data_IF_812591449113
#
_entry.id   IF_812591449113
#
_cell.length_a   1.000
_cell.length_b   1.000
_cell.length_c   1.000
_cell.angle_alpha   90.00
_cell.angle_beta   90.00
_cell.angle_gamma   90.00
#
_symmetry.space_group_name_H-M   'P 1'
#
loop_
_entity.id
_entity.type
_entity.pdbx_description
1 polymer ?
#
# COMPACT_ATOMS: atom_id res chain seq x y z
N UNK A 1 -1.89 -5.77 -1.32
CA UNK A 1 -0.88 -6.59 -1.26
C UNK A 1 0.41 -6.04 -0.38
N UNK A 2 1.14 -6.61 -0.12
CA UNK A 2 2.50 -5.24 -0.09
C UNK A 2 2.88 -4.31 -0.65
N UNK A 3 3.92 -3.81 -0.63
CA UNK A 3 3.99 -2.76 -1.64
C UNK A 3 4.94 -3.32 -2.52
N UNK A 4 4.77 -2.93 -3.66
CA UNK A 4 5.64 -3.42 -4.86
C UNK A 4 5.13 -4.92 -5.36
N UNK A 5 4.24 -5.61 -4.95
CA UNK A 5 3.44 -6.82 -5.04
C UNK A 5 2.20 -6.76 -6.08
N UNK A 6 2.22 -7.57 -6.84
CA UNK A 6 1.20 -7.24 -7.58
C UNK A 6 -0.28 -8.53 -7.50
N UNK A 7 -1.33 -8.24 -8.36
CA UNK A 7 -2.66 -8.66 -7.72
C UNK A 7 -2.40 -10.34 -7.58
N UNK A 8 -1.75 -11.21 -8.57
CA UNK A 8 -1.30 -12.47 -8.57
C UNK A 8 -0.52 -13.54 -7.67
N UNK A 9 -0.15 -12.47 -6.68
CA UNK A 9 0.92 -12.56 -5.37
C UNK A 9 -0.08 -13.36 -4.12
N UNK A 10 0.23 -11.98 -3.00
CA UNK A 10 -0.49 -12.58 -2.22
C UNK A 10 -1.89 -12.34 -1.90
N UNK A 11 -2.20 -11.12 -3.17
CA UNK A 11 -3.62 -10.53 -2.68
C UNK A 11 -4.58 -11.49 -3.50
N UNK A 12 -3.32 -12.14 -4.99
CA UNK A 12 -4.81 -13.43 -5.74
C UNK A 12 -5.05 -14.73 -4.83
N UNK A 13 -4.15 -15.01 -3.76
CA UNK A 13 -4.18 -15.98 -2.81
C UNK A 13 -5.25 -15.94 -2.35
N UNK A 14 -5.41 -15.22 -1.53
CA UNK A 14 -6.36 -14.74 -0.45
C UNK A 14 -7.91 -14.58 -1.40
N UNK A 15 -7.76 -14.45 -2.43
CA UNK A 15 -8.86 -14.04 -3.37
C UNK A 15 -9.69 -15.23 -3.73
N UNK A 16 -8.90 -16.46 -4.25
CA UNK A 16 -9.08 -17.52 -4.39
C UNK A 16 -9.08 -18.25 -3.31
N UNK A 17 -8.44 -18.47 -2.30
CA UNK A 17 -8.81 -19.02 -0.64
C UNK A 17 -10.22 -18.62 0.04
N UNK A 18 -11.06 -17.07 -0.60
CA UNK A 18 -11.49 -16.51 0.15
C UNK A 18 -13.09 -17.17 -1.21
N UNK A 19 -12.84 -17.16 -2.31
CA UNK A 19 -14.01 -17.77 -3.20
C UNK A 19 -14.13 -19.55 -3.32
N UNK A 20 -13.08 -19.93 -2.97
CA UNK A 20 -13.28 -21.59 -2.49
C UNK A 20 -14.13 -21.54 -1.48
N UNK A 21 -14.47 -20.59 -0.63
CA UNK A 21 -15.24 -20.45 0.67
C UNK A 21 -16.70 -19.39 0.63
N UNK A 22 -17.15 -19.53 -0.47
CA UNK A 22 -18.26 -19.10 -1.36
C UNK A 22 -18.27 -17.53 -1.26
N UNK A 23 -17.25 -16.63 -1.15
CA UNK A 23 -17.23 -15.14 -1.06
C UNK A 23 -17.56 -14.79 -2.89
N UNK A 24 -18.11 -13.87 -3.38
CA UNK A 24 -17.72 -13.60 -4.49
C UNK A 24 -16.17 -12.36 -4.29
N UNK A 25 -15.35 -12.42 -4.72
CA UNK A 25 -13.95 -11.78 -4.78
C UNK A 25 -13.20 -10.95 -5.63
N UNK A 26 -12.75 -10.12 -5.51
CA UNK A 26 -11.60 -9.03 -6.14
C UNK A 26 -10.09 -9.28 -6.04
N UNK A 27 -9.36 -9.29 -6.81
CA UNK A 27 -7.83 -8.68 -6.05
C UNK A 27 -7.62 -8.03 -7.53
N UNK A 28 -6.71 -6.92 -7.34
CA UNK A 28 -6.52 -5.87 -8.09
C UNK A 28 -4.68 -5.27 -7.61
N UNK A 29 -4.84 -4.85 -8.94
CA UNK A 29 -3.23 -3.93 -8.62
C UNK A 29 -3.77 -2.54 -8.20
N UNK A 30 -3.22 -1.97 -7.30
CA UNK A 30 -2.88 -1.03 -6.68
C UNK A 30 -3.20 0.34 -8.00
N UNK A 31 -3.50 1.90 -8.18
CA UNK A 31 -2.89 2.84 -9.14
C UNK A 31 -1.19 2.78 -8.95
N UNK A 32 -0.72 3.02 -9.87
CA UNK A 32 0.69 2.85 -10.25
C UNK A 32 1.32 1.54 -9.68
N UNK A 33 0.95 0.35 -10.16
CA UNK A 33 1.47 -0.48 -9.77
C UNK A 33 0.99 -1.68 -11.14
N UNK A 34 1.65 -3.13 -11.21
CA UNK A 34 1.56 -3.74 -12.06
C UNK A 34 0.35 -3.56 -12.89
N UNK A 35 -0.95 -3.75 -13.67
CA UNK A 35 -1.40 -3.92 -15.17
C UNK A 35 -2.37 -2.70 -14.69
N UNK A 36 -2.25 -1.93 -13.41
CA UNK A 36 -2.86 -0.81 -12.95
C UNK A 36 -2.51 0.33 -13.63
N UNK A 37 -2.66 1.95 -13.95
CA UNK A 37 -2.27 2.76 -14.69
C UNK A 37 -1.65 3.87 -13.80
N UNK A 38 -1.17 4.56 -14.34
CA UNK A 38 -0.64 5.60 -13.43
C UNK A 38 0.94 6.43 -13.94
N UNK A 39 1.32 7.21 -13.74
CA UNK A 39 2.78 7.50 -13.89
C UNK A 39 2.70 8.71 -12.73
N UNK A 40 4.09 8.78 -12.60
CA UNK A 40 5.65 7.56 -12.41
C UNK A 40 4.64 6.42 -11.70
N UNK A 41 5.33 5.08 -12.49
CA UNK A 41 5.10 4.04 -12.07
C UNK A 41 5.45 3.83 -10.81
N UNK A 42 5.14 2.90 -9.92
CA UNK A 42 5.52 2.02 -8.60
C UNK A 42 5.55 3.30 -7.31
N UNK A 43 4.13 4.35 -7.46
CA UNK A 43 4.02 5.20 -6.47
C UNK A 43 3.47 4.34 -5.12
N UNK A 44 3.56 4.40 -4.27
CA UNK A 44 2.64 4.41 -3.31
C UNK A 44 2.15 5.49 -2.12
N UNK A 45 1.01 6.11 -2.21
CA UNK A 45 -0.03 7.22 -1.70
C UNK A 45 -0.77 7.02 -1.16
N UNK A 46 -0.63 6.65 0.54
CA UNK A 46 -1.71 6.72 0.79
C UNK A 46 -3.20 7.23 1.29
N UNK A 47 -3.23 8.34 0.23
CA UNK A 47 -4.70 8.69 -0.19
C UNK A 47 -5.14 8.24 -1.58
N UNK A 48 -4.30 8.06 -2.55
CA UNK A 48 -4.70 7.39 -3.90
C UNK A 48 -4.61 6.08 -3.68
N UNK A 49 -4.20 5.12 -2.73
CA UNK A 49 -4.33 4.11 -2.40
C UNK A 49 -5.76 3.85 -1.50
N UNK A 50 -6.06 4.82 -0.50
CA UNK A 50 -7.35 4.70 -0.60
C UNK A 50 -8.38 4.27 -0.95
N UNK A 51 -8.00 5.27 -2.21
CA UNK A 51 -9.14 5.48 -2.81
C UNK A 51 -9.29 4.05 -3.73
N UNK A 52 -8.34 3.28 -4.26
CA UNK A 52 -8.34 2.15 -4.95
C UNK A 52 -9.70 1.51 -4.49
N UNK A 53 -9.24 1.07 -3.08
CA UNK A 53 -10.54 0.54 -1.65
C UNK A 53 -11.46 1.04 -2.52
N UNK A 54 -12.23 1.75 -2.32
CA UNK A 54 -13.59 2.56 -2.51
C UNK A 54 -13.89 2.06 -4.08
N UNK A 55 -12.74 2.46 -5.25
CA UNK A 55 -13.01 1.98 -6.26
C UNK A 55 -13.34 0.39 -6.57
N UNK A 56 -12.30 -0.93 -6.13
CA UNK A 56 -12.74 -1.56 -5.93
C UNK A 56 -14.02 -1.96 -5.04
N UNK A 57 -14.60 -1.52 -4.14
CA UNK A 57 -16.15 -1.64 -3.61
C UNK A 57 -17.20 -0.79 -4.49
N UNK A 58 -16.77 -0.09 -5.58
CA UNK A 58 -17.79 0.52 -6.40
C UNK A 58 -17.85 -0.66 -7.55
N UNK A 59 -16.86 -1.22 -8.06
CA UNK A 59 -16.79 -2.45 -8.92
C UNK A 59 -17.19 -3.71 -8.37
N UNK A 60 -17.13 -4.24 -7.28
CA UNK A 60 -17.77 -5.29 -6.70
C UNK A 60 -19.44 -4.83 -6.27
N UNK A 61 -19.91 -3.26 -5.98
CA UNK A 61 -21.17 -3.08 -5.82
C UNK A 61 -22.29 -3.00 -6.79
N UNK A 62 -21.32 -2.83 -8.35
CA UNK A 62 -22.05 -3.37 -9.73
C UNK A 62 -22.32 -4.66 -10.34
N UNK A 63 -22.01 -5.62 -9.78
CA UNK A 63 -22.16 -6.94 -9.71
C UNK A 63 -23.36 -7.74 -9.36
N UNK A 64 -24.01 -8.02 -10.25
CA UNK A 64 -25.64 -8.91 -9.87
C UNK A 64 -25.65 -9.84 -8.60
N UNK A 65 -24.19 -10.14 -8.33
CA UNK A 65 -23.97 -11.84 -7.26
C UNK A 65 -24.09 -11.04 -5.84
N UNK A 66 -23.71 -9.90 -6.02
CA UNK A 66 -22.85 -9.29 -5.06
C UNK A 66 -23.66 -8.54 -3.92
N UNK A 67 -23.98 -8.49 -3.01
CA UNK A 67 -24.65 -8.30 -1.75
C UNK A 67 -23.89 -6.93 -1.20
N UNK A 68 -24.60 -5.80 -1.59
CA UNK A 68 -24.14 -4.63 -0.66
C UNK A 68 -23.58 -4.43 0.42
N UNK A 69 -24.98 -4.93 0.82
CA UNK A 69 -24.59 -4.77 2.76
C UNK A 69 -23.47 -6.05 3.48
N UNK A 70 -22.73 -6.73 2.53
CA UNK A 70 -22.10 -7.73 2.71
C UNK A 70 -20.80 -7.64 2.27
N UNK A 71 -19.77 -6.36 1.82
CA UNK A 71 -18.87 -6.09 1.00
C UNK A 71 -17.49 -6.25 2.34
N UNK A 72 -16.85 -6.63 2.55
CA UNK A 72 -15.16 -6.67 3.42
C UNK A 72 -14.51 -6.16 2.66
N UNK A 73 -13.21 -5.91 3.21
CA UNK A 73 -11.88 -5.90 2.73
C UNK A 73 -10.77 -6.81 3.54
N UNK A 74 -10.16 -6.84 2.73
CA UNK A 74 -8.34 -7.61 3.27
C UNK A 74 -7.13 -7.31 2.78
N UNK A 75 -6.34 -6.11 3.85
CA UNK A 75 -5.36 -5.43 3.58
C UNK A 75 -4.32 -6.61 3.72
N UNK A 76 -3.06 -6.69 3.38
CA UNK A 76 -1.58 -7.33 3.48
C UNK A 76 -0.96 -6.23 3.42
N UNK A 77 0.11 -6.22 4.69
CA UNK A 77 0.93 -5.53 4.71
C UNK A 77 1.03 -4.40 4.93
N UNK A 78 2.12 -3.06 4.20
CA UNK A 78 1.37 -1.87 4.47
C UNK A 78 0.14 -1.59 4.00
N UNK A 79 -1.03 -1.99 2.92
CA UNK A 79 -1.93 -2.17 2.51
C UNK A 79 -3.15 -2.41 3.00
N UNK A 80 -2.55 -2.83 4.86
CA UNK A 80 -3.69 -3.15 5.67
C UNK A 80 -4.05 -2.12 6.81
N UNK A 81 -3.19 -1.08 6.71
CA UNK A 81 -3.11 0.30 6.99
C UNK A 81 -4.15 1.27 6.04
N UNK A 82 -4.00 1.74 4.39
CA UNK A 82 -4.45 1.29 3.57
C UNK A 82 -5.98 1.28 4.23
N UNK A 83 -6.44 -0.32 4.06
CA UNK A 83 -7.36 -0.83 4.14
C UNK A 83 -8.58 -0.47 5.02
N UNK A 84 -7.62 -0.08 6.26
CA UNK A 84 -8.49 0.35 7.67
C UNK A 84 -8.88 1.77 7.42
N UNK A 85 -7.87 2.57 6.84
CA UNK A 85 -8.32 4.08 6.37
C UNK A 85 -9.32 3.78 5.33
N UNK A 86 -9.64 3.10 4.44
CA UNK A 86 -10.87 2.96 3.42
C UNK A 86 -11.97 2.72 4.32
N UNK A 87 -12.14 1.83 5.62
CA UNK A 87 -13.03 1.12 6.21
C UNK A 87 -13.70 2.38 6.84
N UNK A 88 -12.53 3.36 7.48
CA UNK A 88 -12.89 4.10 8.08
C UNK A 88 -13.87 5.51 7.93
N UNK A 89 -13.50 5.88 6.77
CA UNK A 89 -14.22 6.58 5.47
C UNK A 89 -15.12 5.93 5.10
N UNK A 90 -15.55 4.89 3.98
CA UNK A 90 -16.30 4.59 3.51
C UNK A 90 -17.10 3.55 4.38
N UNK A 91 -18.62 4.26 4.08
CA UNK A 91 -19.23 2.93 5.16
C UNK A 91 -20.06 2.00 4.50
N UNK A 92 -19.69 1.64 3.41
CA UNK A 92 -19.95 0.41 2.39
C UNK A 92 -18.99 -0.79 2.89
N UNK A 93 -18.11 -0.60 3.57
CA UNK A 93 -16.73 -1.12 3.83
C UNK A 93 -17.81 -1.96 5.21
N UNK A 94 -18.15 -2.87 5.61
CA UNK A 94 -18.52 -3.82 6.50
C UNK A 94 -17.88 -4.50 7.71
N UNK A 95 -16.63 -4.74 6.71
CA UNK A 95 -15.74 -5.96 7.71
C UNK A 95 -14.19 -5.80 6.98
N UNK A 96 -13.50 -5.61 7.83
CA UNK A 96 -12.22 -5.52 7.17
C UNK A 96 -11.12 -6.84 8.18
N UNK A 97 -10.39 -7.25 7.42
CA UNK A 97 -8.91 -8.32 8.04
C UNK A 97 -7.55 -7.29 7.22
N UNK A 98 -7.01 -7.65 8.49
CA UNK A 98 -5.53 -7.46 7.70
C UNK A 98 -4.60 -8.03 8.43
N UNK A 99 -3.51 -8.52 7.31
CA UNK A 99 -2.52 -9.37 7.61
C UNK A 99 -1.63 -8.91 7.40
N UNK A 100 -0.19 -9.04 8.15
CA UNK A 100 1.04 -8.47 8.86
C UNK A 100 1.02 -6.90 8.83
N UNK A 101 -0.31 -6.23 8.73
CA UNK A 101 -0.20 -4.64 9.16
C UNK A 101 1.07 -4.40 9.61
N UNK A 102 1.09 -2.75 8.87
CA UNK A 102 1.74 -1.96 9.72
C UNK A 102 1.12 -0.45 9.93
N UNK A 103 1.60 0.73 10.41
CA UNK A 103 1.41 1.87 10.09
C UNK A 103 2.64 2.51 9.33
N UNK A 104 2.33 2.83 8.23
CA UNK A 104 2.98 3.33 6.94
C UNK A 104 3.54 4.34 7.45
N UNK A 105 2.77 5.27 7.78
CA UNK A 105 2.90 6.99 8.17
C UNK A 105 3.73 7.29 9.26
N UNK A 106 3.13 5.86 10.54
CA UNK A 106 4.09 6.01 11.45
C UNK A 106 6.08 5.38 10.83
N UNK A 107 5.83 4.50 10.31
CA UNK A 107 6.74 3.74 9.92
C UNK A 107 7.88 5.61 9.30
N UNK A 108 7.19 5.94 8.14
CA UNK A 108 7.71 7.05 7.80
C UNK A 108 8.47 7.74 8.41
N UNK A 109 7.34 8.52 9.20
CA UNK A 109 7.82 9.39 10.26
C UNK A 109 8.64 9.40 11.13
N UNK A 110 8.53 8.22 12.05
CA UNK A 110 9.29 7.88 12.85
C UNK A 110 10.03 6.46 13.24
N UNK A 111 10.81 6.27 11.85
CA UNK A 111 11.33 4.80 11.65
C UNK A 111 10.53 3.86 12.45
N UNK A 112 11.78 2.71 12.05
CA UNK A 112 11.31 1.83 12.57
C UNK A 112 11.92 1.19 14.44
N UNK A 113 10.32 1.02 14.77
CA UNK A 113 10.35 1.00 16.08
C UNK A 113 10.88 2.43 16.91
N UNK A 114 9.92 3.50 16.35
CA UNK A 114 10.10 5.01 16.62
C UNK A 114 11.45 5.40 16.69
N UNK A 115 12.28 5.15 16.12
CA UNK A 115 13.85 4.85 16.30
C UNK A 115 14.42 6.46 15.46
N UNK A 116 13.55 6.97 14.51
CA UNK A 116 13.96 8.42 14.47
C UNK A 116 13.09 9.58 15.42
N UNK A 117 14.57 10.33 15.57
CA UNK A 117 13.63 11.57 16.12
C UNK A 117 12.95 12.90 15.49
N UNK A 118 12.26 13.57 16.28
CA UNK A 118 11.46 14.96 15.44
C UNK A 118 12.58 16.07 14.79
N UNK A 119 14.06 15.73 14.78
CA UNK A 119 14.95 16.61 14.23
C UNK A 119 15.46 15.86 12.82
N UNK A 120 15.53 14.54 13.05
CA UNK A 120 15.81 13.99 11.71
C UNK A 120 14.56 13.88 10.76
N UNK A 121 13.30 13.79 11.48
CA UNK A 121 12.24 13.59 10.44
C UNK A 121 12.10 15.14 10.21
N UNK A 122 12.25 16.53 10.56
CA UNK A 122 12.07 17.52 10.14
C UNK A 122 13.11 17.49 8.80
N UNK A 123 14.67 17.75 8.94
CA UNK A 123 15.27 17.09 7.99
C UNK A 123 14.97 16.62 6.57
N UNK A 124 14.69 15.30 7.32
CA UNK A 124 13.82 14.28 6.27
C UNK A 124 12.56 15.04 5.04
N UNK A 125 11.53 16.00 5.87
CA UNK A 125 10.88 16.54 5.24
C UNK A 125 11.59 17.93 4.61
N UNK A 126 12.58 18.38 5.10
CA UNK A 126 12.98 19.83 4.22
C UNK A 126 13.64 19.34 3.11
N UNK A 127 14.56 17.99 3.03
CA UNK A 127 15.28 17.49 1.63
C UNK A 127 14.32 16.85 0.97
N UNK A 128 12.90 16.39 0.72
CA UNK A 128 12.19 16.12 0.34
C UNK A 128 11.72 17.12 -0.24
N UNK A 129 11.23 18.58 0.51
CA UNK A 129 10.43 19.04 -0.24
C UNK A 129 11.40 20.41 -1.20
N UNK A 130 13.44 20.26 -0.93
CA UNK A 130 13.92 20.40 -1.81
C UNK A 130 13.72 19.66 -2.97
N UNK A 131 14.01 18.58 -2.72
CA UNK A 131 13.73 17.32 -4.13
C UNK A 131 12.76 17.28 -4.97
N UNK A 132 11.29 18.09 -4.49
CA UNK A 132 10.27 18.30 -5.57
C UNK A 132 10.71 19.64 -6.39
N UNK A 133 11.60 20.42 -6.10
CA UNK A 133 11.80 21.54 -6.87
C UNK A 133 12.90 20.81 -8.08
N UNK A 134 13.66 20.18 -7.59
CA UNK A 134 14.68 19.66 -8.50
C UNK A 134 13.74 18.26 -9.31
N UNK A 135 12.81 17.32 -8.88
CA UNK A 135 12.58 17.12 -9.63
C UNK A 135 11.15 17.88 -10.83
N UNK A 136 10.91 18.71 -10.48
CA UNK A 136 10.00 20.07 -11.19
C UNK A 136 10.86 20.61 -12.38
N UNK A 137 11.83 21.00 -12.18
CA UNK A 137 13.28 20.94 -13.06
C UNK A 137 13.36 20.31 -14.17
N UNK A 138 13.23 19.11 -13.28
CA UNK A 138 13.66 17.87 -14.76
C UNK A 138 12.84 17.61 -15.41
N UNK A 139 11.55 17.90 -15.34
CA UNK A 139 10.33 17.11 -15.10
C UNK A 139 9.68 15.49 -15.34
N UNK A 140 10.52 15.09 -14.20
CA UNK A 140 10.36 13.40 -13.70
C UNK A 140 11.03 13.45 -12.39
N UNK A 141 10.07 12.88 -11.34
CA UNK A 141 10.75 12.46 -10.15
C UNK A 141 11.63 11.35 -9.86
N UNK A 142 12.45 11.99 -8.91
CA UNK A 142 13.42 11.14 -8.27
C UNK A 142 12.76 9.68 -7.36
N UNK A 143 13.34 8.79 -7.90
CA UNK A 143 12.95 7.22 -7.31
C UNK A 143 13.68 7.19 -6.71
N UNK A 144 12.99 7.03 -4.98
CA UNK A 144 13.36 5.94 -3.76
C UNK A 144 13.73 4.59 -4.16
N UNK A 145 14.80 4.31 -3.27
CA UNK A 145 14.83 2.67 -3.02
C UNK A 145 14.38 2.54 -1.34
N UNK A 146 13.88 1.20 -1.46
CA UNK A 146 13.77 1.00 0.56
C UNK A 146 15.02 0.10 0.30
N UNK A 147 15.21 -0.30 -0.69
CA UNK A 147 16.28 -1.65 -0.20
C UNK A 147 17.48 -1.24 -1.02
N UNK A 148 17.86 -0.49 -1.55
CA UNK A 148 19.18 -0.55 -2.38
C UNK A 148 20.32 0.17 -1.81
N UNK A 149 19.90 0.85 -0.16
CA UNK A 149 21.45 0.95 0.35
C UNK A 149 21.29 0.36 1.41
N UNK A 150 21.54 -0.88 1.23
CA UNK A 150 21.59 -1.62 2.98
C UNK A 150 23.37 -1.38 3.56
N UNK A 151 23.26 -0.34 4.44
CA UNK A 151 24.73 0.33 5.06
C UNK A 151 25.09 -0.72 5.94
N UNK A 152 24.62 -1.68 6.50
CA UNK A 152 25.26 -3.35 7.55
C UNK A 152 24.73 -2.09 8.69
N UNK A 153 24.16 -3.75 9.65
CA UNK A 153 23.22 -3.27 10.96
C UNK A 153 21.63 -3.34 10.80
N UNK A 154 21.29 -3.23 9.90
CA UNK A 154 19.80 -3.53 9.48
C UNK A 154 19.13 -4.65 9.93
N UNK A 155 18.05 -4.79 10.35
CA UNK A 155 17.42 -6.16 10.65
C UNK A 155 17.35 -7.03 9.76
N UNK A 156 17.33 -8.57 10.10
CA UNK A 156 17.69 -9.42 8.96
C UNK A 156 16.73 -9.42 7.98
N UNK A 157 14.94 -9.26 8.83
CA UNK A 157 14.04 -9.72 7.90
C UNK A 157 14.50 -8.35 6.12
N UNK A 158 15.23 -7.28 7.03
CA UNK A 158 14.92 -6.08 5.59
C UNK A 158 16.26 -6.61 4.85
N UNK A 159 17.10 -7.20 5.20
CA UNK A 159 18.22 -7.93 4.01
C UNK A 159 17.52 -9.38 3.73
N UNK A 160 16.78 -9.84 4.21
CA UNK A 160 15.85 -10.88 3.44
C UNK A 160 14.87 -10.54 2.57
N UNK A 161 14.23 -9.32 2.74
CA UNK A 161 13.27 -8.97 1.93
C UNK A 161 14.37 -8.38 0.21
N UNK A 162 15.25 -7.26 0.56
CA UNK A 162 16.38 -6.55 -0.40
C UNK A 162 16.88 -7.82 -1.38
N UNK A 163 17.33 -9.31 -0.80
CA UNK A 163 17.29 -10.47 -1.59
C UNK A 163 16.31 -10.87 -2.19
N UNK A 164 14.86 -10.87 -1.99
CA UNK A 164 13.65 -11.19 -2.54
C UNK A 164 12.86 -10.10 -3.26
N UNK A 165 13.43 -9.09 -3.33
CA UNK A 165 12.54 -8.24 -4.41
C UNK A 165 13.27 -6.93 -5.25
#
# INVERSE_FOLDING_TARGET
>A
GPFGAVKEQSSGLYAQTMAERGFVTVAFDPSYTGESGGEPRHVASPDINTEDFSAAVDFLGLQPSVDRDRIGVIGVCGFGGMALNAAAVDKRIKAVATSTMYDMTRVMSRGYNDSTTRNEHAQTLEKLSQQRWKDAEKGEPALGSMYNELKGGEPQFMVDYADYY
#
